data_IF_596864391147
#
_entry.id   IF_596864391147
#
_cell.length_a   1.000
_cell.length_b   1.000
_cell.length_c   1.000
_cell.angle_alpha   90.00
_cell.angle_beta   90.00
_cell.angle_gamma   90.00
#
_symmetry.space_group_name_H-M   'P 1'
#
loop_
_entity.id
_entity.type
_entity.pdbx_description
1 polymer ?
#
# COMPACT_ATOMS: atom_id res chain seq x y z
N UNK A 1 50.34 14.09 11.44
CA UNK A 1 49.47 13.92 10.40
C UNK A 1 48.21 14.86 10.29
N UNK A 2 47.12 15.34 11.15
CA UNK A 2 46.17 16.04 10.84
C UNK A 2 46.41 17.35 11.07
N UNK A 3 47.98 17.93 11.67
CA UNK A 3 48.04 19.42 11.47
C UNK A 3 48.55 19.42 10.68
N UNK A 4 49.16 18.80 9.04
CA UNK A 4 49.46 18.67 8.00
C UNK A 4 48.48 19.40 6.73
N UNK A 5 47.63 18.66 7.12
CA UNK A 5 46.34 19.07 6.18
C UNK A 5 45.99 20.43 6.15
N UNK A 6 45.74 21.26 4.65
CA UNK A 6 44.94 22.36 4.25
C UNK A 6 43.81 22.45 5.56
N UNK A 7 43.98 23.50 6.23
CA UNK A 7 42.73 24.18 7.18
C UNK A 7 41.85 24.26 5.80
N UNK A 8 40.59 24.45 5.81
CA UNK A 8 39.17 24.61 4.69
C UNK A 8 39.11 26.15 5.27
N UNK A 9 39.15 27.08 4.13
CA UNK A 9 38.88 28.51 4.13
C UNK A 9 37.28 28.89 4.34
N UNK A 10 36.51 27.61 4.12
CA UNK A 10 35.03 28.06 4.22
C UNK A 10 34.36 26.33 4.80
N UNK A 11 33.74 26.67 6.21
CA UNK A 11 33.01 25.97 7.15
C UNK A 11 31.67 25.86 7.21
N UNK A 12 30.78 24.63 6.20
CA UNK A 12 29.35 24.85 6.54
C UNK A 12 29.00 23.94 6.93
N UNK A 13 27.90 24.11 8.15
CA UNK A 13 27.82 23.11 8.96
C UNK A 13 25.41 23.30 9.28
N UNK A 14 25.24 21.61 9.03
CA UNK A 14 24.27 21.87 9.53
C UNK A 14 23.79 21.45 11.06
N UNK A 15 23.00 22.07 12.22
CA UNK A 15 22.98 21.74 13.36
C UNK A 15 21.67 20.27 13.33
N UNK A 16 20.75 20.52 12.05
CA UNK A 16 19.37 19.65 12.58
C UNK A 16 18.23 20.72 12.68
N UNK A 17 17.15 19.84 13.10
CA UNK A 17 15.89 20.61 13.68
C UNK A 17 15.50 20.36 15.05
N UNK A 18 15.38 21.41 15.91
CA UNK A 18 15.37 21.36 17.05
C UNK A 18 13.97 21.43 17.46
N UNK A 19 13.40 21.51 16.66
CA UNK A 19 11.51 21.58 16.92
C UNK A 19 10.92 20.33 17.13
N UNK A 20 11.48 18.54 17.32
CA UNK A 20 11.08 17.97 17.54
C UNK A 20 11.36 17.24 19.39
N UNK A 21 11.97 18.58 19.49
CA UNK A 21 13.54 18.07 21.10
C UNK A 21 12.77 18.90 22.06
N UNK A 22 11.78 20.25 22.11
CA UNK A 22 11.61 20.89 23.33
C UNK A 22 9.98 20.81 22.96
N UNK A 23 9.25 19.35 23.12
CA UNK A 23 7.48 19.50 23.06
C UNK A 23 6.67 20.62 24.29
N UNK A 24 5.58 21.39 24.25
CA UNK A 24 5.26 22.33 24.78
C UNK A 24 4.95 21.84 26.57
N UNK A 25 5.48 21.04 26.68
CA UNK A 25 5.50 20.18 28.00
C UNK A 25 7.04 20.08 28.39
N UNK A 26 7.54 20.14 28.04
CA UNK A 26 9.19 20.32 28.08
C UNK A 26 9.65 20.52 29.51
N UNK A 27 10.33 20.04 30.33
CA UNK A 27 11.12 20.15 31.61
C UNK A 27 11.94 21.91 31.22
N UNK A 28 12.73 21.43 29.86
CA UNK A 28 13.23 22.61 29.60
C UNK A 28 13.14 22.67 28.42
N UNK A 29 13.02 24.37 28.11
CA UNK A 29 12.49 24.95 26.78
C UNK A 29 13.83 25.96 26.07
N UNK A 30 13.81 26.31 25.38
CA UNK A 30 14.57 27.62 24.41
C UNK A 30 14.26 28.62 25.69
N UNK A 31 15.00 29.46 25.90
CA UNK A 31 15.47 30.83 26.54
C UNK A 31 14.96 31.60 24.79
N UNK A 32 14.06 32.49 24.98
CA UNK A 32 13.25 33.24 23.70
C UNK A 32 14.23 34.80 23.78
N UNK A 33 14.99 34.77 24.50
CA UNK A 33 16.05 35.92 25.01
C UNK A 33 17.51 35.27 24.22
N UNK A 34 17.72 36.36 23.85
CA UNK A 34 19.18 36.32 22.89
C UNK A 34 20.24 36.41 24.07
N UNK A 35 21.05 34.98 23.90
CA UNK A 35 21.97 34.64 24.72
C UNK A 35 23.12 35.59 25.05
N UNK A 36 22.87 37.14 24.41
CA UNK A 36 24.58 37.63 23.91
C UNK A 36 25.11 37.39 22.38
N UNK A 37 26.55 37.70 22.42
CA UNK A 37 27.25 37.07 21.18
C UNK A 37 27.95 36.07 21.46
N UNK A 38 27.58 34.98 20.67
CA UNK A 38 28.21 33.93 20.91
C UNK A 38 29.67 33.62 20.84
N UNK A 39 30.42 34.63 20.39
CA UNK A 39 32.05 34.74 20.27
C UNK A 39 32.17 36.37 20.62
N UNK A 40 33.45 36.87 21.53
CA UNK A 40 34.04 37.44 21.49
C UNK A 40 34.73 38.23 19.92
N UNK A 41 34.21 39.65 19.92
CA UNK A 41 34.15 40.32 18.81
C UNK A 41 35.79 40.35 18.08
N UNK A 42 36.72 40.10 18.87
CA UNK A 42 38.18 39.60 18.63
C UNK A 42 38.74 38.36 18.71
N UNK A 43 37.58 37.87 19.02
CA UNK A 43 38.04 36.01 18.82
C UNK A 43 38.81 35.75 17.64
N UNK A 44 40.07 35.07 17.59
CA UNK A 44 40.64 34.55 15.94
C UNK A 44 39.15 33.24 15.45
N UNK A 45 38.95 33.80 14.42
CA UNK A 45 37.92 33.17 13.91
C UNK A 45 38.75 31.61 13.28
N UNK A 46 38.23 30.43 13.21
CA UNK A 46 39.05 29.37 13.14
C UNK A 46 39.39 28.63 11.16
N UNK A 47 38.04 29.52 10.60
CA UNK A 47 37.77 29.40 9.23
C UNK A 47 37.56 30.92 8.87
N UNK A 48 37.75 31.62 7.59
CA UNK A 48 37.88 32.45 7.07
C UNK A 48 36.19 32.91 6.66
N UNK A 49 35.72 31.93 6.62
CA UNK A 49 33.98 32.10 6.56
C UNK A 49 33.27 30.59 7.08
N UNK A 50 32.09 31.08 7.52
CA UNK A 50 31.65 30.00 8.91
C UNK A 50 29.80 30.18 8.43
N UNK A 51 29.45 28.88 7.70
CA UNK A 51 27.87 28.84 7.61
C UNK A 51 27.18 27.61 8.57
N UNK A 52 26.69 28.17 10.03
CA UNK A 52 26.35 27.52 10.73
C UNK A 52 24.28 27.44 10.42
N UNK A 53 23.49 26.45 10.00
CA UNK A 53 22.56 26.07 9.97
C UNK A 53 21.58 25.78 10.82
N UNK A 54 20.46 25.72 10.99
CA UNK A 54 19.70 24.99 12.44
C UNK A 54 17.96 25.40 11.75
N UNK A 55 17.22 24.60 11.70
CA UNK A 55 15.73 24.87 12.05
C UNK A 55 14.98 24.43 13.20
N UNK A 56 14.26 25.78 13.64
CA UNK A 56 13.95 26.03 14.71
C UNK A 56 12.56 27.12 14.37
N UNK A 57 11.41 26.49 15.35
CA UNK A 57 9.48 27.13 15.24
C UNK A 57 9.55 27.03 13.73
N UNK A 58 9.94 26.06 12.92
CA UNK A 58 9.70 25.62 11.45
C UNK A 58 10.40 26.82 10.56
N UNK A 59 11.40 27.37 11.10
CA UNK A 59 12.29 28.33 10.53
C UNK A 59 13.68 27.94 10.37
N UNK A 60 14.23 27.77 8.86
CA UNK A 60 15.72 27.93 8.94
C UNK A 60 16.54 29.44 9.27
N UNK A 61 17.34 28.97 10.05
CA UNK A 61 17.97 29.79 10.64
C UNK A 61 19.61 29.80 9.78
N UNK A 62 19.94 31.10 9.19
CA UNK A 62 21.21 30.67 8.55
C UNK A 62 22.13 31.93 9.35
N UNK A 63 23.64 31.49 10.13
CA UNK A 63 24.24 32.44 10.31
C UNK A 63 25.65 32.54 9.41
N UNK A 64 25.88 33.16 9.55
CA UNK A 64 27.31 33.76 8.59
C UNK A 64 28.47 34.12 9.33
N UNK A 65 29.40 33.93 9.73
CA UNK A 65 30.11 34.33 10.60
C UNK A 65 31.82 34.35 9.80
N UNK A 66 32.36 35.61 9.59
CA UNK A 66 33.66 35.78 8.56
C UNK A 66 34.17 36.81 8.95
N UNK A 67 35.86 36.80 8.24
CA UNK A 67 36.93 37.70 8.66
C UNK A 67 36.34 38.91 7.97
N UNK A 68 36.26 39.89 8.58
CA UNK A 68 36.09 41.64 8.07
C UNK A 68 37.27 42.12 7.70
N UNK A 69 38.49 41.34 7.86
CA UNK A 69 39.68 42.50 7.30
C UNK A 69 39.85 40.99 5.98
N UNK A 70 39.50 40.15 5.68
CA UNK A 70 39.38 39.12 4.25
C UNK A 70 38.46 39.50 3.41
N UNK A 71 37.08 40.17 3.83
CA UNK A 71 35.61 40.04 2.74
C UNK A 71 35.29 41.23 3.35
N UNK A 72 34.45 42.01 2.68
CA UNK A 72 33.59 43.21 2.56
C UNK A 72 32.49 42.80 3.46
N UNK A 73 31.78 43.24 4.50
CA UNK A 73 30.74 43.03 4.73
C UNK A 73 29.67 43.04 3.78
N UNK A 74 29.36 44.35 3.08
CA UNK A 74 28.48 43.64 1.80
C UNK A 74 28.33 43.12 0.85
N UNK A 75 29.84 42.51 0.52
CA UNK A 75 29.86 40.99 0.00
C UNK A 75 28.95 39.96 0.63
N UNK A 76 29.53 39.87 1.34
CA UNK A 76 28.57 38.63 2.22
C UNK A 76 26.93 38.58 2.30
N UNK A 77 26.64 39.95 2.49
CA UNK A 77 25.09 40.44 2.67
C UNK A 77 24.78 40.33 1.24
N UNK A 78 25.45 40.09 0.34
CA UNK A 78 24.76 40.17 -0.84
C UNK A 78 25.08 38.62 -1.56
N UNK A 79 26.09 38.00 -1.08
CA UNK A 79 26.02 36.61 -1.00
C UNK A 79 24.85 35.32 -0.18
N UNK A 80 24.48 35.94 0.92
CA UNK A 80 23.53 35.43 1.92
C UNK A 80 22.37 35.90 1.41
N UNK A 81 22.01 36.80 0.39
CA UNK A 81 20.78 37.36 -0.24
C UNK A 81 20.47 36.22 -1.42
N UNK A 82 21.65 36.33 -1.93
CA UNK A 82 21.65 34.92 -3.23
C UNK A 82 21.70 33.91 -2.70
N UNK A 83 21.98 33.56 -1.79
CA UNK A 83 21.71 32.31 -1.17
C UNK A 83 20.28 31.69 -0.85
N UNK A 84 19.75 32.92 0.02
CA UNK A 84 18.26 32.74 0.28
C UNK A 84 17.84 33.09 -1.09
N UNK A 85 17.75 33.50 -2.32
CA UNK A 85 16.74 33.40 -3.39
C UNK A 85 17.12 32.30 -3.82
N UNK A 86 18.12 31.83 -3.89
CA UNK A 86 18.67 30.20 -4.86
C UNK A 86 17.41 29.39 -3.94
N UNK A 87 17.32 29.44 -2.19
CA UNK A 87 16.59 28.41 -1.61
C UNK A 87 15.19 28.72 -1.67
N UNK A 88 15.11 29.76 -1.97
CA UNK A 88 13.16 30.14 -2.09
C UNK A 88 12.89 29.74 -3.44
N UNK A 89 14.05 29.99 -4.44
CA UNK A 89 13.80 29.52 -5.92
C UNK A 89 13.19 27.90 -5.95
N UNK A 90 14.49 27.25 -5.38
CA UNK A 90 14.58 25.86 -5.07
C UNK A 90 12.90 25.26 -4.44
N UNK A 91 12.55 25.89 -3.25
CA UNK A 91 11.31 25.46 -3.07
C UNK A 91 10.47 26.20 -3.73
N UNK A 92 10.38 26.94 -4.47
CA UNK A 92 9.45 27.12 -5.51
C UNK A 92 9.00 26.22 -6.48
N UNK A 93 10.09 25.85 -6.84
CA UNK A 93 10.58 24.73 -7.70
C UNK A 93 9.73 23.54 -7.15
N UNK A 94 10.32 23.53 -5.98
CA UNK A 94 9.71 21.75 -5.38
C UNK A 94 8.43 21.75 -4.98
N UNK A 95 7.98 23.01 -5.04
CA UNK A 95 5.85 23.10 -4.42
C UNK A 95 5.52 23.12 -6.12
N UNK A 96 6.33 23.52 -6.82
CA UNK A 96 5.06 23.13 -8.55
C UNK A 96 4.98 22.06 -8.86
N UNK A 97 3.71 21.84 -9.64
CA UNK A 97 3.27 20.82 -9.90
C UNK A 97 4.30 20.22 -11.00
N UNK A 98 4.64 18.71 -9.98
CA UNK A 98 5.47 18.09 -11.45
C UNK A 98 6.82 17.84 -11.55
N UNK A 99 7.27 19.11 -10.32
CA UNK A 99 8.77 18.82 -9.93
C UNK A 99 8.96 18.04 -9.14
N UNK A 100 8.18 17.51 -8.33
CA UNK A 100 8.63 16.66 -7.04
C UNK A 100 8.85 15.17 -8.14
N UNK A 101 9.70 14.49 -7.74
CA UNK A 101 10.12 13.32 -8.11
C UNK A 101 10.34 11.85 -7.16
N UNK A 102 9.95 10.88 -6.99
CA UNK A 102 10.20 9.80 -6.49
C UNK A 102 11.42 9.51 -6.63
N UNK A 103 12.38 8.95 -5.79
CA UNK A 103 13.58 8.53 -5.32
C UNK A 103 14.07 6.76 -5.10
N UNK A 104 15.15 6.55 -5.37
CA UNK A 104 14.93 4.90 -5.40
C UNK A 104 14.88 4.63 -3.70
N UNK A 105 15.14 6.42 -2.64
CA UNK A 105 15.46 6.32 -1.33
C UNK A 105 14.13 6.22 -0.79
N UNK A 106 12.90 6.65 -1.24
CA UNK A 106 11.66 5.99 -0.98
C UNK A 106 11.04 5.02 -0.92
N UNK A 107 11.50 3.57 -1.63
CA UNK A 107 11.00 2.35 -2.40
C UNK A 107 12.26 1.44 -1.70
N UNK A 108 12.68 1.60 -0.48
CA UNK A 108 13.67 0.75 -0.10
C UNK A 108 13.83 -0.86 -0.43
N UNK A 109 12.63 -1.28 -0.19
CA UNK A 109 11.96 -2.66 -0.44
C UNK A 109 12.04 -2.67 -2.35
N UNK A 110 11.98 -2.09 -2.74
CA UNK A 110 11.89 -2.42 -4.26
C UNK A 110 13.06 -2.39 -5.06
N UNK A 111 14.25 -1.82 -4.25
CA UNK A 111 15.75 -2.00 -5.13
C UNK A 111 15.54 -1.50 -6.53
N UNK A 112 15.06 -0.61 -6.67
CA UNK A 112 14.83 0.13 -8.32
C UNK A 112 15.92 1.50 -8.15
N UNK A 113 16.64 1.18 -9.57
CA UNK A 113 17.38 2.50 -9.63
C UNK A 113 16.42 3.43 -10.65
N UNK A 114 17.19 4.99 -10.51
CA UNK A 114 15.96 5.99 -10.93
C UNK A 114 15.18 5.66 -12.30
N UNK A 115 16.11 5.09 -13.24
CA UNK A 115 15.35 4.95 -14.61
C UNK A 115 14.49 4.34 -14.31
N UNK A 116 14.65 2.83 -13.72
CA UNK A 116 13.69 1.56 -13.71
C UNK A 116 12.37 2.69 -12.86
N UNK A 117 12.18 3.31 -11.87
CA UNK A 117 11.57 4.08 -11.36
C UNK A 117 10.42 4.69 -12.07
N UNK A 118 11.28 5.67 -12.95
CA UNK A 118 10.88 6.56 -13.16
C UNK A 118 9.94 5.64 -15.03
N UNK A 119 10.22 4.14 -15.33
CA UNK A 119 9.46 3.79 -16.32
C UNK A 119 7.98 2.94 -15.56
N UNK A 120 7.73 3.16 -14.00
CA UNK A 120 6.94 2.79 -13.78
C UNK A 120 5.46 2.79 -14.29
N UNK A 121 4.35 2.45 -14.69
CA UNK A 121 3.39 2.15 -15.56
C UNK A 121 2.20 3.57 -14.25
N UNK A 122 2.80 4.09 -13.63
CA UNK A 122 1.63 5.15 -12.52
C UNK A 122 2.83 6.03 -12.83
N UNK A 123 1.84 7.07 -12.68
CA UNK A 123 1.86 8.51 -12.40
C UNK A 123 2.99 8.49 -11.18
N UNK A 124 3.90 9.23 -10.74
CA UNK A 124 4.87 9.21 -9.50
C UNK A 124 3.42 10.30 -8.77
N UNK A 125 2.92 10.99 -8.89
CA UNK A 125 2.11 11.71 -8.57
C UNK A 125 1.07 11.11 -7.35
N UNK A 126 0.88 9.50 -8.36
CA UNK A 126 -0.09 8.73 -7.62
C UNK A 126 0.26 7.33 -6.92
N UNK A 127 1.67 7.10 -7.07
CA UNK A 127 1.96 6.27 -6.19
C UNK A 127 1.95 6.34 -4.43
N UNK A 128 2.30 5.44 -3.40
CA UNK A 128 2.09 5.62 -2.22
C UNK A 128 3.03 4.73 -1.86
N UNK A 129 3.49 3.83 -2.68
CA UNK A 129 4.77 2.71 -2.24
C UNK A 129 5.00 1.77 -3.27
N UNK A 130 6.12 0.86 -3.33
CA UNK A 130 6.17 0.33 -4.77
C UNK A 130 7.11 -0.86 -3.56
N UNK A 131 6.78 -2.34 -3.78
CA UNK A 131 7.65 -3.42 -2.97
C UNK A 131 7.61 -4.75 -3.81
N UNK A 132 8.29 -6.02 -3.75
CA UNK A 132 8.16 -7.11 -4.28
C UNK A 132 7.11 -7.78 -4.47
N UNK A 133 6.90 -8.47 -4.70
CA UNK A 133 5.76 -9.32 -4.64
C UNK A 133 6.26 -10.98 -3.71
N UNK A 134 5.53 -11.09 -3.11
CA UNK A 134 5.24 -12.49 -2.56
C UNK A 134 5.58 -13.70 -3.69
N UNK A 135 6.28 -14.95 -3.23
CA UNK A 135 6.34 -16.15 -4.16
C UNK A 135 5.07 -16.32 -4.77
N UNK A 136 4.11 -16.32 -3.99
CA UNK A 136 2.29 -16.65 -4.47
C UNK A 136 2.17 -15.52 -5.14
N UNK A 137 2.28 -14.25 -5.22
CA UNK A 137 1.41 -13.57 -6.23
C UNK A 137 2.47 -13.62 -7.44
N UNK A 138 3.55 -13.70 -7.17
CA UNK A 138 4.42 -13.53 -8.46
C UNK A 138 3.91 -15.24 -9.37
N UNK A 139 3.45 -16.51 -9.33
CA UNK A 139 2.20 -17.51 -9.53
C UNK A 139 1.34 -17.22 -10.23
N UNK A 140 0.52 -16.15 -9.24
CA UNK A 140 -0.48 -15.86 -9.67
C UNK A 140 -0.34 -15.25 -10.61
N UNK A 141 0.35 -13.82 -10.62
CA UNK A 141 0.42 -13.04 -12.05
C UNK A 141 0.35 -14.00 -12.81
N UNK A 142 1.68 -14.12 -13.13
CA UNK A 142 2.54 -15.08 -14.28
C UNK A 142 0.93 -16.51 -15.23
N UNK A 143 0.30 -17.02 -13.92
CA UNK A 143 -0.94 -17.69 -14.33
C UNK A 143 -1.74 -16.51 -14.98
N UNK A 144 -2.28 -15.47 -14.40
CA UNK A 144 -3.35 -14.61 -15.14
C UNK A 144 -2.81 -14.24 -16.33
N UNK A 145 -1.30 -13.88 -16.64
CA UNK A 145 -1.47 -13.70 -17.64
C UNK A 145 -0.89 -14.71 -19.02
N UNK A 146 -0.36 -15.68 -18.40
CA UNK A 146 -0.79 -16.80 -19.57
C UNK A 146 -1.87 -17.47 -19.71
N UNK A 147 -3.24 -17.37 -18.82
CA UNK A 147 -4.15 -17.45 -19.50
C UNK A 147 -5.38 -16.41 -19.41
N UNK A 148 -5.28 -15.53 -20.41
CA UNK A 148 -6.43 -14.18 -20.29
C UNK A 148 -7.44 -14.69 -20.58
N UNK A 149 -8.68 -14.17 -19.90
CA UNK A 149 -10.28 -14.11 -20.09
C UNK A 149 -10.52 -15.68 -19.32
N UNK A 150 -10.12 -16.46 -18.61
CA UNK A 150 -10.19 -17.48 -18.09
C UNK A 150 -11.00 -17.42 -16.77
N UNK A 151 -11.01 -15.88 -16.18
CA UNK A 151 -11.51 -15.97 -14.75
C UNK A 151 -11.08 -16.20 -14.11
N UNK A 152 -9.53 -16.84 -14.25
CA UNK A 152 -8.90 -17.58 -12.83
C UNK A 152 -8.44 -16.61 -11.69
N UNK A 153 -8.85 -16.75 -11.07
CA UNK A 153 -8.39 -15.94 -9.42
C UNK A 153 -9.35 -14.54 -9.38
N UNK A 154 -10.71 -14.85 -10.43
CA UNK A 154 -11.15 -13.96 -10.00
C UNK A 154 -12.62 -14.24 -9.21
N UNK A 155 -12.48 -13.31 -8.01
CA UNK A 155 -13.51 -13.48 -6.69
C UNK A 155 -14.36 -12.36 -6.76
N UNK A 156 -16.08 -13.25 -6.35
CA UNK A 156 -16.79 -12.08 -6.53
C UNK A 156 -17.73 -12.56 -5.36
N UNK A 157 -18.14 -11.88 -4.58
CA UNK A 157 -19.37 -11.87 -3.46
C UNK A 157 -20.21 -11.33 -3.77
N UNK A 158 -21.29 -11.47 -3.13
CA UNK A 158 -22.87 -11.09 -3.18
C UNK A 158 -23.56 -11.16 -1.90
N UNK A 159 -23.57 -9.62 -1.72
CA UNK A 159 -24.11 -9.90 -0.50
C UNK A 159 -25.65 -8.49 -0.74
N UNK A 160 -26.49 -9.41 0.06
CA UNK A 160 -27.59 -8.72 0.30
C UNK A 160 -28.44 -8.03 1.23
N UNK A 161 -28.98 -6.21 1.04
CA UNK A 161 -28.82 -6.04 2.01
C UNK A 161 -30.67 -5.63 2.07
N UNK A 162 -31.19 -6.10 3.20
CA UNK A 162 -32.63 -6.05 3.17
C UNK A 162 -32.93 -4.95 4.21
N UNK A 163 -32.30 -3.58 4.26
CA UNK A 163 -32.47 -2.46 5.08
C UNK A 163 -32.56 -0.88 4.13
N UNK A 164 -32.92 0.09 4.58
CA UNK A 164 -32.69 1.04 4.33
C UNK A 164 -31.42 1.23 4.14
N UNK A 165 -30.36 1.81 3.49
CA UNK A 165 -29.14 2.50 3.20
C UNK A 165 -29.01 3.60 2.40
N UNK A 166 -28.14 4.71 3.17
CA UNK A 166 -27.52 5.68 2.37
C UNK A 166 -26.44 5.63 1.52
N UNK A 167 -26.99 5.62 -0.29
CA UNK A 167 -25.63 5.37 -1.08
C UNK A 167 -24.19 5.55 -0.67
N UNK A 168 -24.00 7.56 -0.94
CA UNK A 168 -22.79 8.38 0.10
C UNK A 168 -22.79 7.92 0.94
N UNK A 169 -22.71 7.63 1.91
CA UNK A 169 -22.52 7.43 3.44
C UNK A 169 -21.28 5.77 2.95
N UNK A 170 -22.50 5.26 1.86
CA UNK A 170 -21.72 3.91 1.68
C UNK A 170 -20.77 3.65 0.84
N UNK A 171 -20.79 4.33 -0.21
CA UNK A 171 -18.94 4.69 -0.64
C UNK A 171 -18.16 5.68 -0.05
N UNK A 172 -18.37 6.21 0.88
CA UNK A 172 -17.62 6.89 2.20
C UNK A 172 -16.97 6.16 2.73
N UNK A 173 -17.47 5.05 3.76
CA UNK A 173 -17.11 4.18 3.86
C UNK A 173 -16.24 3.30 4.00
N UNK A 174 -17.13 3.44 2.62
CA UNK A 174 -15.71 2.08 1.86
C UNK A 174 -14.47 2.55 0.74
N UNK A 175 -14.70 3.66 0.69
CA UNK A 175 -13.20 4.69 -0.11
C UNK A 175 -12.57 4.42 1.44
N UNK A 176 -12.98 5.01 2.53
CA UNK A 176 -12.19 4.77 3.87
C UNK A 176 -11.49 3.36 4.18
N UNK A 177 -12.24 2.10 4.43
CA UNK A 177 -11.91 1.01 4.27
C UNK A 177 -10.46 0.85 3.14
N UNK A 178 -11.01 1.29 1.77
CA UNK A 178 -9.09 1.05 0.50
C UNK A 178 -8.81 1.80 1.21
N UNK A 179 -8.40 2.82 1.23
CA UNK A 179 -7.39 3.98 1.85
C UNK A 179 -6.78 3.61 2.82
N UNK A 180 -7.58 2.53 4.08
CA UNK A 180 -6.58 1.72 5.52
C UNK A 180 -5.72 1.30 4.52
N UNK A 181 -6.22 0.15 3.76
CA UNK A 181 -5.96 -0.95 3.40
C UNK A 181 -5.01 -1.06 2.20
N UNK A 182 -3.34 -0.97 2.37
CA UNK A 182 -2.75 -0.80 0.83
C UNK A 182 -2.60 -1.92 0.05
N UNK A 183 -3.29 -3.52 0.73
CA UNK A 183 -3.47 -4.56 -0.72
C UNK A 183 -4.22 -4.08 -1.28
N UNK A 184 -5.95 -3.06 -0.97
CA UNK A 184 -6.91 -2.68 -1.93
C UNK A 184 -6.24 -2.04 -2.92
N UNK A 185 -5.39 -1.32 -2.98
CA UNK A 185 -5.09 -0.23 -3.94
C UNK A 185 -3.31 -0.55 -4.94
N UNK A 186 -3.25 -1.82 -4.75
CA UNK A 186 -2.15 -2.74 -5.81
C UNK A 186 -2.27 -3.00 -6.96
N UNK A 187 -1.70 -2.13 -7.66
CA UNK A 187 -1.28 -3.11 -8.94
C UNK A 187 0.02 -3.55 -9.35
N UNK A 188 0.04 -4.02 -10.24
CA UNK A 188 1.41 -5.16 -10.48
C UNK A 188 2.07 -4.49 -11.73
N UNK A 189 3.44 -4.90 -11.74
CA UNK A 189 4.43 -4.91 -12.80
C UNK A 189 5.48 -5.85 -12.77
N UNK A 190 5.38 -6.09 -13.90
CA UNK A 190 6.59 -7.77 -14.24
C UNK A 190 8.11 -7.08 -15.18
N UNK A 191 7.65 -6.30 -15.97
CA UNK A 191 8.75 -5.91 -16.88
C UNK A 191 9.85 -5.00 -16.35
N UNK A 192 9.89 -4.26 -15.21
CA UNK A 192 10.62 -3.37 -14.84
C UNK A 192 11.83 -3.60 -14.13
N UNK A 193 12.99 -3.84 -14.37
CA UNK A 193 13.91 -4.76 -13.63
C UNK A 193 14.00 -6.42 -13.84
N UNK A 194 14.33 -7.01 -12.89
CA UNK A 194 14.31 -8.25 -12.66
C UNK A 194 13.56 -8.90 -11.83
N UNK A 195 12.62 -7.92 -11.08
CA UNK A 195 11.86 -8.48 -9.98
C UNK A 195 10.50 -8.21 -10.28
N UNK A 196 9.24 -9.00 -10.25
CA UNK A 196 8.24 -8.52 -9.96
C UNK A 196 7.54 -7.91 -9.10
N UNK A 197 6.79 -6.63 -9.24
CA UNK A 197 6.73 -5.27 -8.37
C UNK A 197 5.40 -4.85 -8.13
N UNK A 198 4.39 -4.49 -6.90
CA UNK A 198 3.30 -4.29 -6.08
C UNK A 198 3.72 -2.66 -6.37
N UNK A 199 2.78 -1.93 -6.91
CA UNK A 199 2.93 -0.67 -6.83
C UNK A 199 1.45 -0.48 -6.28
N UNK A 200 2.01 0.34 -5.13
CA UNK A 200 0.72 1.21 -4.00
C UNK A 200 -0.12 2.34 -4.77
N UNK A 201 -0.83 2.54 -5.06
CA UNK A 201 -1.81 4.02 -5.30
C UNK A 201 -2.46 4.31 -4.40
N UNK A 202 -2.10 5.66 -4.29
CA UNK A 202 -2.44 6.53 -3.38
C UNK A 202 -3.99 6.59 -3.43
N UNK A 203 -4.45 6.86 -1.96
CA UNK A 203 -6.59 6.34 -1.49
C UNK A 203 -6.90 7.63 -2.53
N UNK A 204 -8.24 7.30 -3.06
CA UNK A 204 -9.19 8.40 -3.11
C UNK A 204 -9.68 8.11 -4.57
N UNK A 205 -9.06 7.54 -5.75
CA UNK A 205 -9.63 7.19 -6.80
C UNK A 205 -10.55 5.75 -7.12
N UNK A 206 -10.37 4.81 -6.24
CA UNK A 206 -11.04 3.37 -6.64
C UNK A 206 -13.13 3.93 -6.51
N UNK A 207 -13.36 3.40 -8.11
CA UNK A 207 -14.70 3.54 -8.27
C UNK A 207 -15.58 2.62 -7.50
N UNK A 208 -16.41 3.33 -7.22
CA UNK A 208 -18.01 2.40 -6.65
C UNK A 208 -19.22 2.36 -7.90
N UNK A 209 -19.87 1.78 -8.27
CA UNK A 209 -20.46 1.61 -9.60
C UNK A 209 -21.67 1.51 -8.49
N UNK A 210 -22.66 2.34 -9.10
CA UNK A 210 -24.43 2.67 -8.48
C UNK A 210 -25.20 2.34 -9.78
N UNK A 211 -25.77 0.97 -9.15
CA UNK A 211 -26.86 0.92 -10.41
C UNK A 211 -28.50 1.10 -9.53
N UNK A 212 -29.21 1.34 -10.47
CA UNK A 212 -30.91 2.05 -9.71
C UNK A 212 -31.27 0.63 -10.94
N UNK A 213 -32.07 -0.14 -10.54
CA UNK A 213 -33.00 -1.40 -10.88
C UNK A 213 -34.82 -1.64 -10.59
N UNK A 214 -34.72 -0.48 -9.50
CA UNK A 214 -36.43 -0.19 -9.28
C UNK A 214 -37.08 -0.71 -10.54
N UNK A 215 -36.71 0.09 -11.64
CA UNK A 215 -37.78 0.28 -13.17
C UNK A 215 -37.52 -1.33 -13.55
N UNK A 216 -36.47 -2.09 -13.03
CA UNK A 216 -36.66 -3.20 -13.77
C UNK A 216 -37.54 -4.25 -13.16
N UNK A 217 -38.32 -5.16 -14.02
CA UNK A 217 -39.49 -6.04 -13.56
C UNK A 217 -38.66 -6.97 -12.55
N UNK A 218 -38.88 -7.46 -11.46
CA UNK A 218 -38.52 -8.59 -10.55
C UNK A 218 -37.96 -9.44 -10.56
N UNK A 219 -39.07 -10.00 -11.94
CA UNK A 219 -38.45 -11.43 -12.01
C UNK A 219 -37.15 -11.75 -13.05
N UNK A 220 -37.02 -10.13 -13.61
CA UNK A 220 -35.47 -10.14 -14.94
C UNK A 220 -35.01 -9.23 -13.95
N UNK A 221 -34.39 -9.25 -12.70
CA UNK A 221 -33.43 -8.50 -11.92
C UNK A 221 -32.29 -9.36 -11.81
N UNK A 222 -32.64 -10.73 -11.22
CA UNK A 222 -31.78 -12.12 -11.21
C UNK A 222 -31.31 -12.27 -12.32
N UNK A 223 -31.99 -12.96 -13.72
CA UNK A 223 -31.13 -13.28 -14.58
C UNK A 223 -30.02 -11.90 -15.05
N UNK A 224 -30.50 -11.12 -15.37
CA UNK A 224 -29.75 -9.55 -15.74
C UNK A 224 -28.60 -9.42 -14.42
N UNK A 225 -28.38 -10.02 -13.21
CA UNK A 225 -27.11 -10.06 -12.54
C UNK A 225 -26.44 -10.93 -13.11
N UNK A 226 -27.15 -12.16 -12.96
CA UNK A 226 -26.40 -13.30 -13.62
C UNK A 226 -25.75 -13.43 -14.96
N UNK A 227 -26.18 -12.66 -15.78
CA UNK A 227 -25.26 -11.99 -17.31
C UNK A 227 -24.14 -11.01 -17.08
N UNK A 228 -24.39 -10.17 -16.05
CA UNK A 228 -23.55 -8.93 -15.69
C UNK A 228 -22.22 -10.03 -14.98
N UNK A 229 -22.66 -10.40 -13.78
CA UNK A 229 -21.89 -11.17 -13.09
C UNK A 229 -20.86 -12.19 -14.05
N UNK A 230 -21.79 -13.16 -15.06
CA UNK A 230 -20.81 -13.71 -16.33
C UNK A 230 -19.57 -12.92 -16.98
N UNK A 231 -20.47 -12.12 -17.57
CA UNK A 231 -19.47 -11.11 -18.28
C UNK A 231 -18.40 -10.66 -17.30
N UNK A 232 -18.21 -9.74 -16.41
CA UNK A 232 -17.44 -9.26 -15.68
C UNK A 232 -16.13 -10.14 -15.11
N UNK A 233 -16.39 -11.86 -15.11
CA UNK A 233 -15.87 -13.03 -14.41
C UNK A 233 -14.95 -12.90 -16.12
N UNK A 234 -15.59 -13.12 -17.56
CA UNK A 234 -14.99 -13.25 -18.28
C UNK A 234 -14.29 -12.00 -18.85
N UNK A 235 -14.70 -11.22 -18.39
CA UNK A 235 -13.51 -10.01 -18.95
C UNK A 235 -12.48 -10.01 -17.91
N UNK A 236 -12.74 -10.44 -16.61
CA UNK A 236 -11.50 -10.02 -15.61
C UNK A 236 -10.78 -9.10 -15.55
N UNK A 237 -9.63 -8.76 -14.56
CA UNK A 237 -9.10 -7.65 -14.56
C UNK A 237 -7.78 -7.18 -14.90
N UNK A 238 -7.67 -6.00 -15.45
CA UNK A 238 -6.41 -5.34 -15.87
C UNK A 238 -5.35 -5.70 -14.43
N UNK A 239 -4.34 -5.71 -14.30
CA UNK A 239 -3.47 -6.36 -13.37
C UNK A 239 -2.45 -4.90 -13.20
N UNK A 240 -2.23 -4.70 -14.34
CA UNK A 240 -0.83 -3.73 -14.51
C UNK A 240 -1.30 -2.69 -14.20
N UNK A 241 -2.08 -1.50 -14.49
CA UNK A 241 -2.14 -0.43 -14.60
C UNK A 241 -3.41 0.19 -13.20
N UNK A 242 -4.01 -0.66 -12.77
CA UNK A 242 -5.35 -0.36 -11.83
C UNK A 242 -5.35 -1.42 -10.58
N UNK A 243 -5.69 -1.28 -9.48
CA UNK A 243 -6.04 -1.86 -8.81
C UNK A 243 -7.09 -3.09 -8.83
N UNK A 244 -7.01 -4.56 -8.91
CA UNK A 244 -8.07 -5.46 -9.25
C UNK A 244 -9.19 -5.24 -8.55
N UNK A 245 -9.83 -4.70 -7.77
CA UNK A 245 -10.44 -4.01 -6.52
C UNK A 245 -12.01 -3.50 -7.83
N UNK A 246 -13.18 -4.34 -7.67
CA UNK A 246 -14.36 -3.31 -7.65
C UNK A 246 -15.45 -3.32 -6.95
N UNK A 247 -16.41 -2.63 -6.83
CA UNK A 247 -17.19 -2.70 -5.61
C UNK A 247 -18.40 -2.03 -6.82
N UNK A 248 -19.43 -2.84 -6.28
CA UNK A 248 -21.25 -2.08 -6.85
C UNK A 248 -22.08 -2.11 -6.01
N UNK A 249 -22.80 -1.08 -5.93
CA UNK A 249 -23.93 -1.04 -5.37
C UNK A 249 -25.50 -1.31 -6.22
N UNK A 250 -26.43 -2.18 -6.19
CA UNK A 250 -27.52 -2.47 -6.98
C UNK A 250 -28.64 -1.83 -6.13
N UNK A 251 -29.56 -0.47 -6.06
CA UNK A 251 -30.36 -0.64 -5.74
C UNK A 251 -31.68 -1.44 -6.45
N UNK A 252 -32.65 -2.44 -5.87
CA UNK A 252 -33.64 -3.16 -6.21
C UNK A 252 -34.90 -2.93 -6.20
N UNK A 253 -34.68 -2.28 -5.24
CA UNK A 253 -36.41 -1.37 -4.16
C UNK A 253 -35.86 -0.05 -2.96
N UNK A 254 -36.94 0.45 -2.63
CA UNK A 254 -36.84 1.16 -1.76
C UNK A 254 -35.83 0.77 -0.70
N UNK A 255 -35.80 0.22 -0.05
CA UNK A 255 -35.14 -0.56 1.00
C UNK A 255 -34.55 -2.05 0.88
N UNK A 256 -33.74 -2.30 -0.22
CA UNK A 256 -33.43 -3.18 -0.83
C UNK A 256 -32.04 -3.33 -1.87
N UNK A 257 -31.05 -3.82 -1.64
CA UNK A 257 -30.02 -3.69 -2.71
C UNK A 257 -29.07 -4.59 -2.58
N UNK A 258 -28.80 -4.57 -3.50
CA UNK A 258 -27.38 -6.04 -3.52
C UNK A 258 -25.83 -5.58 -4.08
N UNK A 259 -25.01 -5.92 -2.91
CA UNK A 259 -23.37 -5.13 -3.21
C UNK A 259 -22.62 -6.09 -3.67
N UNK A 260 -21.95 -6.05 -4.19
CA UNK A 260 -20.75 -7.02 -5.09
C UNK A 260 -19.90 -6.40 -4.86
N UNK A 261 -18.65 -7.15 -4.23
CA UNK A 261 -17.49 -6.88 -4.41
C UNK A 261 -16.53 -8.10 -4.82
N UNK A 262 -16.16 -7.38 -5.46
CA UNK A 262 -14.87 -8.40 -6.77
C UNK A 262 -13.49 -8.05 -7.03
N UNK A 263 -12.84 -8.82 -6.73
CA UNK A 263 -11.01 -8.35 -6.77
C UNK A 263 -10.62 -9.74 -7.49
N UNK A 264 -9.34 -9.12 -7.79
CA UNK A 264 -8.57 -10.48 -7.90
C UNK A 264 -7.89 -11.48 -6.86
N UNK A 265 -7.79 -12.65 -6.76
CA UNK A 265 -6.74 -13.09 -5.12
C UNK A 265 -5.50 -12.65 -4.84
N UNK A 266 -4.54 -12.25 -6.19
CA UNK A 266 -3.58 -11.49 -5.73
C UNK A 266 -3.67 -10.59 -4.45
N UNK A 267 -5.14 -9.91 -4.43
CA UNK A 267 -4.76 -8.90 -3.64
C UNK A 267 -5.29 -9.20 -1.82
N UNK A 268 -5.82 -10.27 -1.60
CA UNK A 268 -6.82 -10.58 -0.77
C UNK A 268 -7.26 -11.91 -0.73
N UNK A 269 -7.16 -12.56 0.76
CA UNK A 269 -8.03 -13.83 0.59
C UNK A 269 -9.40 -13.80 1.65
N UNK A 270 -9.79 -15.40 1.41
CA UNK A 270 -11.26 -14.69 2.38
C UNK A 270 -11.28 -14.74 3.73
N UNK A 271 -10.14 -15.16 4.35
CA UNK A 271 -10.02 -14.24 5.85
C UNK A 271 -9.97 -12.50 5.80
N UNK A 272 -9.46 -12.00 5.30
CA UNK A 272 -9.63 -10.67 4.65
C UNK A 272 -10.69 -10.58 4.51
N UNK A 273 -11.71 -10.71 4.27
CA UNK A 273 -12.96 -10.27 3.61
C UNK A 273 -13.93 -10.18 5.14
N UNK A 274 -13.64 -10.86 6.06
CA UNK A 274 -13.83 -10.84 7.35
C UNK A 274 -13.73 -9.16 8.43
N UNK A 275 -12.57 -8.89 7.49
CA UNK A 275 -11.87 -8.16 8.77
C UNK A 275 -12.10 -6.44 7.92
N UNK A 276 -12.44 -6.28 6.56
CA UNK A 276 -13.18 -5.22 5.66
C UNK A 276 -14.44 -5.18 5.69
N UNK A 277 -15.10 -6.36 6.47
CA UNK A 277 -16.66 -5.55 6.32
C UNK A 277 -17.03 -5.45 8.07
N UNK A 278 -16.20 -5.96 8.88
CA UNK A 278 -16.08 -5.29 10.33
C UNK A 278 -15.13 -3.71 10.33
N UNK A 279 -14.49 -3.35 9.66
CA UNK A 279 -14.03 -2.03 9.47
C UNK A 279 -15.11 -1.18 8.42
N UNK A 280 -15.59 -2.07 7.31
CA UNK A 280 -16.89 -1.25 7.01
C UNK A 280 -18.26 -0.77 7.88
N UNK A 281 -18.51 -2.05 8.73
CA UNK A 281 -19.75 -1.13 9.32
C UNK A 281 -19.43 -0.26 10.82
N UNK A 282 -17.85 -0.38 11.72
CA UNK A 282 -17.60 0.75 12.00
C UNK A 282 -17.29 1.73 11.52
N UNK A 283 -16.75 1.84 10.45
CA UNK A 283 -16.67 3.11 9.72
C UNK A 283 -18.46 3.77 9.56
N UNK A 284 -18.85 2.62 8.60
CA UNK A 284 -20.58 3.45 8.44
C UNK A 284 -21.24 4.01 9.65
N UNK A 285 -21.06 3.38 10.57
CA UNK A 285 -22.01 3.45 11.60
C UNK A 285 -21.59 4.95 12.30
N UNK A 286 -19.23 4.81 12.59
CA UNK A 286 -19.10 6.32 12.93
C UNK A 286 -19.42 7.31 11.98
N UNK A 287 -19.44 7.24 10.50
CA UNK A 287 -20.26 8.53 9.77
C UNK A 287 -21.22 8.95 9.71
N UNK A 288 -22.28 7.70 9.98
CA UNK A 288 -24.11 7.83 10.66
C UNK A 288 -24.34 8.69 11.76
N UNK A 289 -23.28 8.56 12.76
CA UNK A 289 -23.39 9.37 14.08
C UNK A 289 -22.29 10.72 14.75
N UNK A 290 -22.08 11.32 13.10
CA UNK A 290 -21.44 12.35 12.69
C UNK A 290 -19.88 12.18 13.75
N UNK A 291 -19.05 11.13 14.16
CA UNK A 291 -18.31 10.62 14.60
C UNK A 291 -16.97 10.04 13.91
N UNK A 292 -15.85 10.35 14.30
CA UNK A 292 -14.61 9.05 13.81
C UNK A 292 -14.93 8.00 14.27
N UNK A 293 -14.54 7.30 13.30
CA UNK A 293 -14.14 5.62 13.65
C UNK A 293 -13.11 5.17 14.77
N UNK A 294 -13.10 4.57 15.45
CA UNK A 294 -12.06 4.52 16.33
C UNK A 294 -11.38 3.16 16.12
N UNK A 295 -10.43 3.21 15.19
CA UNK A 295 -9.89 2.08 14.62
C UNK A 295 -9.07 1.72 14.70
N UNK A 296 -7.74 0.89 15.52
CA UNK A 296 -6.55 0.69 15.63
C UNK A 296 -5.74 1.08 14.12
N UNK A 297 -4.62 0.77 14.03
CA UNK A 297 -3.12 1.36 13.14
C UNK A 297 -3.48 0.41 12.45
N UNK A 298 -3.88 0.25 10.84
CA UNK A 298 -3.75 -0.90 10.34
C UNK A 298 -2.62 -1.71 9.90
N UNK A 299 -2.52 -2.83 10.37
CA UNK A 299 -0.53 -3.14 10.05
C UNK A 299 -0.52 -3.04 8.65
N UNK A 300 0.67 -2.67 8.27
CA UNK A 300 1.02 -2.50 6.75
C UNK A 300 1.47 -3.81 5.92
N UNK A 301 1.38 -4.09 4.61
CA UNK A 301 1.57 -5.47 4.26
C UNK A 301 3.11 -5.56 4.02
N UNK A 302 3.91 -4.54 3.45
CA UNK A 302 5.48 -4.22 3.55
C UNK A 302 6.47 -4.35 4.19
N UNK A 303 5.64 -4.62 5.77
CA UNK A 303 6.37 -5.07 7.21
C UNK A 303 6.45 -6.57 6.79
N UNK A 304 5.23 -7.09 6.17
CA UNK A 304 5.28 -8.81 5.72
C UNK A 304 6.51 -8.96 4.65
N UNK A 305 6.71 -8.23 3.48
CA UNK A 305 7.47 -7.94 2.34
C UNK A 305 8.56 -7.60 2.92
N UNK A 306 9.10 -7.44 3.87
CA UNK A 306 10.31 -7.06 4.37
C UNK A 306 10.89 -8.07 5.47
N UNK A 307 10.10 -8.72 5.96
CA UNK A 307 10.41 -9.93 7.12
C UNK A 307 10.67 -10.95 6.09
N UNK A 308 10.14 -11.55 4.91
CA UNK A 308 10.28 -12.63 3.93
C UNK A 308 11.79 -12.47 3.13
N UNK A 309 11.82 -11.36 2.79
CA UNK A 309 13.43 -11.06 2.20
C UNK A 309 14.09 -11.40 2.96
N UNK A 310 14.34 -11.39 4.04
CA UNK A 310 15.36 -11.24 5.45
C UNK A 310 15.34 -13.26 5.39
N UNK A 311 14.41 -13.86 5.08
CA UNK A 311 14.26 -15.43 5.51
C UNK A 311 14.98 -16.02 4.97
N UNK A 312 15.56 -15.89 3.27
CA UNK A 312 15.88 -16.56 2.20
C UNK A 312 15.10 -17.98 2.25
N UNK A 313 14.73 -17.99 0.64
CA UNK A 313 13.85 -19.63 0.24
C UNK A 313 14.81 -20.80 0.36
N UNK A 314 15.88 -20.59 0.45
CA UNK A 314 16.75 -22.35 0.23
C UNK A 314 16.26 -23.03 1.22
N UNK A 315 16.26 -22.66 2.77
CA UNK A 315 16.14 -23.10 3.66
C UNK A 315 14.19 -24.26 3.61
N UNK A 316 13.92 -23.11 3.33
CA UNK A 316 12.31 -23.49 3.18
C UNK A 316 11.87 -24.50 1.91
N UNK A 317 12.91 -24.64 0.97
CA UNK A 317 12.79 -25.01 -0.75
C UNK A 317 13.55 -26.42 -0.38
N UNK A 318 14.65 -26.31 0.55
CA UNK A 318 15.24 -27.99 1.23
C UNK A 318 14.55 -28.18 1.99
N UNK A 319 13.96 -28.02 2.83
CA UNK A 319 12.61 -28.36 3.56
C UNK A 319 11.76 -29.06 3.14
N UNK A 320 10.90 -28.85 1.91
CA UNK A 320 9.96 -29.11 1.36
C UNK A 320 10.64 -30.49 0.55
N UNK A 321 11.67 -30.50 -0.42
CA UNK A 321 12.20 -31.84 -1.24
C UNK A 321 12.86 -32.49 -0.01
N UNK A 322 13.13 -32.89 1.27
CA UNK A 322 13.28 -33.47 2.07
C UNK A 322 12.30 -34.03 2.57
N UNK A 323 11.26 -33.31 3.09
CA UNK A 323 9.54 -33.60 3.55
C UNK A 323 8.64 -34.56 2.48
N UNK A 324 8.94 -34.37 1.07
CA UNK A 324 8.26 -34.65 -0.13
C UNK A 324 9.17 -35.76 -0.85
N UNK A 325 10.13 -36.57 0.13
CA UNK A 325 10.95 -37.28 -0.11
C UNK A 325 10.71 -38.54 -0.54
N UNK A 326 10.46 -39.30 -1.86
CA UNK A 326 9.92 -40.85 -1.87
C UNK A 326 8.25 -40.29 -2.35
N UNK A 327 7.65 -38.86 -2.50
CA UNK A 327 6.87 -39.04 -2.84
C UNK A 327 6.55 -38.94 -4.95
N UNK A 328 6.58 -40.34 -5.34
CA UNK A 328 6.63 -40.47 -7.13
C UNK A 328 5.30 -40.48 -7.46
N UNK A 329 4.32 -40.73 -7.45
CA UNK A 329 2.75 -40.69 -7.61
C UNK A 329 1.64 -40.10 -7.06
N UNK A 330 0.80 -39.31 -7.37
CA UNK A 330 -0.35 -38.98 -6.31
C UNK A 330 -1.17 -40.60 -6.56
N UNK A 331 -2.30 -40.60 -5.64
CA UNK A 331 -2.92 -41.73 -5.11
C UNK A 331 -4.48 -41.60 -6.11
N UNK A 332 -4.61 -42.35 -7.56
CA UNK A 332 -5.69 -42.36 -7.61
C UNK A 332 -6.74 -42.53 -7.53
N UNK A 333 -8.05 -41.44 -7.32
CA UNK A 333 -9.36 -42.17 -6.58
C UNK A 333 -10.10 -42.40 -7.75
N UNK A 334 -10.77 -43.69 -7.31
CA UNK A 334 -11.46 -44.31 -8.22
C UNK A 334 -12.15 -43.60 -9.14
N UNK A 335 -12.69 -43.30 -10.64
CA UNK A 335 -13.06 -42.18 -11.22
C UNK A 335 -13.99 -43.70 -12.12
N UNK A 336 -15.75 -43.23 -11.75
CA UNK A 336 -16.99 -44.11 -13.26
C UNK A 336 -16.22 -43.02 -14.30
N UNK A 337 -15.47 -42.23 -14.98
CA UNK A 337 -14.87 -41.86 -15.91
C UNK A 337 -13.53 -42.03 -16.28
N UNK A 338 -13.36 -41.30 -17.47
CA UNK A 338 -12.14 -41.43 -18.33
C UNK A 338 -11.67 -39.73 -17.83
N UNK A 339 -9.84 -40.07 -17.06
CA UNK A 339 -9.90 -38.51 -17.20
C UNK A 339 -9.23 -37.83 -18.38
N UNK A 340 -10.17 -36.67 -18.36
CA UNK A 340 -9.51 -35.77 -19.76
C UNK A 340 -8.52 -35.00 -19.14
N UNK A 341 -7.66 -35.14 -20.02
CA UNK A 341 -6.38 -34.15 -19.60
C UNK A 341 -6.43 -33.31 -20.96
N UNK A 342 -7.23 -32.32 -20.52
CA UNK A 342 -6.98 -31.16 -21.06
C UNK A 342 -6.08 -30.06 -21.03
N UNK A 343 -5.12 -29.91 -21.73
CA UNK A 343 -4.23 -29.02 -22.03
C UNK A 343 -5.39 -27.54 -22.79
N UNK A 344 -5.99 -26.92 -22.20
CA UNK A 344 -7.36 -26.09 -22.88
C UNK A 344 -6.94 -25.58 -23.93
N UNK A 345 -6.95 -25.82 -24.81
CA UNK A 345 -6.83 -25.04 -26.39
C UNK A 345 -8.44 -25.23 -26.50
N UNK A 346 -9.00 -23.73 -26.28
CA UNK A 346 -10.35 -23.93 -26.93
C UNK A 346 -11.21 -24.37 -26.01
N UNK A 347 -12.01 -23.63 -25.29
CA UNK A 347 -13.58 -23.63 -24.71
C UNK A 347 -13.82 -25.20 -23.92
N UNK A 348 -12.62 -25.41 -23.38
CA UNK A 348 -13.00 -26.91 -22.36
C UNK A 348 -12.40 -26.31 -20.80
N UNK A 349 -13.47 -25.83 -20.29
CA UNK A 349 -13.68 -25.35 -19.13
C UNK A 349 -13.79 -26.65 -17.87
N UNK A 350 -13.14 -26.47 -16.47
CA UNK A 350 -13.15 -27.53 -15.68
C UNK A 350 -15.08 -26.95 -15.06
N UNK A 351 -15.84 -28.52 -15.63
CA UNK A 351 -16.78 -27.93 -15.04
C UNK A 351 -16.88 -28.36 -13.33
N UNK A 352 -17.31 -27.32 -12.37
CA UNK A 352 -16.86 -27.71 -11.22
C UNK A 352 -18.62 -27.86 -11.16
N UNK A 353 -18.80 -28.37 -9.86
CA UNK A 353 -19.87 -29.28 -9.14
C UNK A 353 -19.78 -29.16 -7.52
N UNK A 354 -21.12 -28.64 -6.88
CA UNK A 354 -20.84 -28.40 -5.79
C UNK A 354 -21.53 -29.50 -4.92
N UNK A 355 -21.17 -30.07 -3.94
CA UNK A 355 -21.99 -31.25 -2.98
C UNK A 355 -22.17 -30.71 -1.78
N UNK A 356 -23.47 -30.12 -1.08
CA UNK A 356 -23.15 -29.65 0.17
C UNK A 356 -23.52 -30.55 0.98
N UNK A 357 -22.67 -31.24 2.03
CA UNK A 357 -23.18 -32.12 3.30
C UNK A 357 -23.08 -31.64 4.80
N UNK A 358 -23.71 -31.96 5.51
CA UNK A 358 -23.06 -31.09 7.11
C UNK A 358 -23.35 -32.43 8.08
N UNK A 359 -22.51 -32.23 8.79
CA UNK A 359 -22.23 -32.68 10.22
C UNK A 359 -23.84 -32.44 11.25
N UNK A 360 -24.36 -33.15 11.91
CA UNK A 360 -25.72 -33.04 12.65
C UNK A 360 -24.26 -32.18 13.92
N UNK A 361 -25.43 -31.42 14.85
CA UNK A 361 -24.45 -30.16 15.75
C UNK A 361 -24.00 -31.37 16.80
N UNK A 362 -24.80 -32.79 17.19
CA UNK A 362 -23.79 -33.31 18.21
C UNK A 362 -22.46 -33.99 17.78
N UNK A 363 -22.56 -34.30 16.38
CA UNK A 363 -21.67 -35.04 15.97
C UNK A 363 -20.29 -34.20 15.74
N UNK A 364 -20.59 -32.24 15.36
CA UNK A 364 -19.54 -31.13 15.36
C UNK A 364 -19.21 -31.08 16.66
N UNK A 365 -19.60 -31.05 18.14
CA UNK A 365 -19.90 -31.18 19.33
C UNK A 365 -18.63 -32.40 19.24
N UNK A 366 -18.81 -33.33 19.58
CA UNK A 366 -18.15 -34.46 19.93
C UNK A 366 -16.97 -34.37 19.19
N UNK A 367 -16.92 -34.02 17.78
CA UNK A 367 -15.53 -33.88 17.21
C UNK A 367 -14.42 -32.84 17.29
N UNK A 368 -15.07 -31.66 17.98
CA UNK A 368 -14.86 -30.71 18.53
C UNK A 368 -14.00 -30.70 20.47
N UNK A 369 -14.75 -31.64 20.88
CA UNK A 369 -14.16 -32.02 21.87
C UNK A 369 -13.29 -33.20 21.95
N UNK A 370 -13.16 -33.84 20.97
CA UNK A 370 -11.69 -34.96 20.53
C UNK A 370 -10.85 -33.96 20.31
N UNK A 371 -10.97 -33.13 19.42
CA UNK A 371 -9.97 -32.64 18.78
C UNK A 371 -8.96 -32.21 19.98
N UNK A 372 -9.66 -31.13 20.97
CA UNK A 372 -9.59 -30.49 22.29
C UNK A 372 -8.88 -31.15 23.35
N UNK A 373 -9.39 -32.68 23.40
CA UNK A 373 -8.35 -33.37 24.19
C UNK A 373 -7.07 -33.65 23.41
N UNK A 374 -7.15 -33.82 22.57
CA UNK A 374 -6.03 -34.18 21.93
C UNK A 374 -4.87 -33.03 21.18
N UNK A 375 -5.40 -31.87 21.91
CA UNK A 375 -4.38 -30.82 20.96
C UNK A 375 -4.73 -30.76 19.84
N UNK A 376 -5.65 -30.81 18.79
CA UNK A 376 -5.22 -31.11 17.74
C UNK A 376 -6.29 -29.59 16.89
N UNK A 377 -6.20 -29.30 16.25
CA UNK A 377 -7.18 -28.57 15.35
C UNK A 377 -7.82 -28.77 14.40
N UNK A 378 -9.66 -28.37 14.79
CA UNK A 378 -10.75 -29.34 14.21
C UNK A 378 -10.73 -29.34 12.79
#
# INVERSE_FOLDING_TARGET
AMQALPVAPITFNYLGQFDQSFADDALFRPLQESPGAAHDPQAPLPNELSIDSQVYGGELLLRWTFSAERYEPAAIEALAQDYLACLQALIAHCLADGSGGLTPSDFPLAALDQAQLDALPVPPSHIEDVYPLTPMQEGMLLHTLLEPGTGLYYMQDRYRIDSALDPQRFAQAWQAVIARHEALRASFCWNIGETMLQVIHKPGSTPIDYLDWREVPAEQQEPRLQVLLKSEREAGFELLDQPPFHLRLIRVDEARYWFMMSNHHILIDAWCRSLLMNDFFDIYTALGEGRDAQLAPAPRYRDYIGWLQRRGLTQARDWWRDNLRGFERPTPIPSDRPFLREHAGDSGGMVVGDCYTRLDERDGAQLRELAQQHQLTV
#
